data_IF_591411864476
#
_entry.id   IF_591411864476
#
_cell.length_a   1.000
_cell.length_b   1.000
_cell.length_c   1.000
_cell.angle_alpha   90.00
_cell.angle_beta   90.00
_cell.angle_gamma   90.00
#
_symmetry.space_group_name_H-M   'P 1'
#
loop_
_entity.id
_entity.type
_entity.pdbx_description
1 polymer ?
#
# COMPACT_ATOMS: atom_id res chain seq x y z
N UNK A 1 -29.24 7.88 33.24
CA UNK A 1 -28.36 7.18 31.62
C UNK A 1 -27.02 7.97 32.16
N UNK A 2 -26.41 7.01 31.68
CA UNK A 2 -24.43 6.93 31.91
C UNK A 2 -23.97 8.02 31.88
N UNK A 3 -23.75 8.90 32.91
CA UNK A 3 -22.39 10.29 32.79
C UNK A 3 -20.62 10.04 32.07
N UNK A 4 -20.66 10.69 30.77
CA UNK A 4 -19.31 11.04 30.42
C UNK A 4 -18.40 11.13 31.31
N UNK A 5 -17.79 10.38 32.55
CA UNK A 5 -16.95 10.66 32.92
C UNK A 5 -15.90 9.12 33.00
N UNK A 6 -15.96 8.32 32.51
CA UNK A 6 -15.23 6.86 32.13
C UNK A 6 -14.36 6.92 30.90
N UNK A 7 -13.44 8.35 30.49
CA UNK A 7 -12.79 8.39 29.74
C UNK A 7 -11.09 8.98 29.82
N UNK A 8 -10.73 8.66 31.00
CA UNK A 8 -9.19 9.22 31.78
C UNK A 8 -8.97 7.96 32.19
N UNK A 9 -7.80 6.74 31.98
CA UNK A 9 -6.82 6.12 33.05
C UNK A 9 -6.57 4.83 32.47
N UNK A 10 -6.35 4.97 30.95
CA UNK A 10 -5.70 3.92 30.54
C UNK A 10 -4.57 4.45 29.40
N UNK A 11 -3.84 5.16 29.09
CA UNK A 11 -2.64 5.84 28.03
C UNK A 11 -1.97 6.40 28.69
N UNK A 12 -1.64 5.95 30.11
CA UNK A 12 -0.59 6.32 30.86
C UNK A 12 0.55 5.32 32.05
N UNK A 13 0.45 4.12 31.25
CA UNK A 13 1.66 3.57 32.28
C UNK A 13 2.19 2.58 30.89
N UNK A 14 3.24 3.01 30.00
CA UNK A 14 4.49 2.21 29.66
C UNK A 14 5.45 3.22 28.80
N UNK A 15 5.81 4.37 29.00
CA UNK A 15 6.48 4.71 28.26
C UNK A 15 7.81 4.64 29.16
N UNK A 16 8.93 4.29 29.32
CA UNK A 16 10.18 3.64 29.48
C UNK A 16 10.63 4.76 28.52
N UNK A 17 11.69 5.99 28.85
CA UNK A 17 12.41 6.16 27.70
C UNK A 17 13.68 5.71 27.59
N UNK A 18 13.65 4.67 26.34
CA UNK A 18 14.58 4.02 25.53
C UNK A 18 15.45 4.88 24.88
N UNK A 19 16.55 4.84 25.31
CA UNK A 19 18.05 6.16 25.19
C UNK A 19 18.38 5.67 23.19
N UNK A 20 17.93 6.92 22.78
CA UNK A 20 18.04 7.14 21.42
C UNK A 20 19.20 7.39 20.91
N UNK A 21 20.12 5.92 21.11
CA UNK A 21 21.17 6.11 20.08
C UNK A 21 21.58 4.22 19.84
N UNK A 22 21.39 4.00 18.42
CA UNK A 22 21.92 2.55 18.08
C UNK A 22 21.62 3.31 16.37
N UNK A 23 22.80 4.44 16.02
CA UNK A 23 23.70 4.08 15.05
C UNK A 23 24.70 3.01 14.98
N UNK A 24 24.34 1.81 14.00
CA UNK A 24 25.15 0.66 13.66
C UNK A 24 24.73 0.41 12.42
N UNK A 25 25.03 0.99 10.95
CA UNK A 25 25.35 0.37 9.95
C UNK A 25 25.65 -1.52 9.87
N UNK A 26 24.46 -2.25 10.06
CA UNK A 26 24.23 -3.72 9.55
C UNK A 26 23.68 -3.70 7.86
N UNK A 27 24.11 -2.85 6.92
CA UNK A 27 23.83 -3.24 5.31
C UNK A 27 23.90 -4.51 5.72
N UNK A 28 23.06 -5.66 6.03
CA UNK A 28 23.22 -6.74 5.58
C UNK A 28 22.47 -6.72 4.69
N UNK A 29 23.36 -7.11 3.15
CA UNK A 29 23.21 -6.87 1.82
C UNK A 29 22.48 -8.42 1.62
N UNK A 30 21.53 -9.12 1.69
CA UNK A 30 20.81 -10.05 1.67
C UNK A 30 19.47 -9.63 0.95
N UNK A 31 19.00 -8.38 0.41
CA UNK A 31 17.73 -8.06 -0.42
C UNK A 31 18.54 -8.59 -1.69
N UNK A 32 17.82 -9.81 -1.72
CA UNK A 32 17.41 -10.73 -2.86
C UNK A 32 15.88 -9.50 -3.37
N UNK A 33 16.61 -8.39 -4.00
CA UNK A 33 15.44 -7.58 -4.65
C UNK A 33 14.12 -8.53 -5.18
N UNK A 34 13.74 -9.03 -4.72
CA UNK A 34 12.05 -9.71 -5.18
C UNK A 34 11.53 -8.73 -6.37
N UNK A 35 12.68 -8.95 -7.91
CA UNK A 35 12.17 -7.84 -8.20
C UNK A 35 10.73 -8.18 -9.11
N UNK A 36 9.72 -7.41 -8.65
CA UNK A 36 8.41 -7.60 -8.73
C UNK A 36 8.01 -7.70 -10.28
N UNK A 37 6.55 -8.45 -10.63
CA UNK A 37 5.93 -8.55 -11.76
C UNK A 37 6.67 -7.24 -13.19
N UNK A 38 6.89 -8.02 -14.48
CA UNK A 38 7.31 -7.10 -15.30
C UNK A 38 6.24 -6.29 -15.94
N UNK A 39 6.46 -5.16 -16.29
CA UNK A 39 5.25 -4.59 -16.66
C UNK A 39 4.54 -5.07 -18.23
N UNK A 40 5.22 -6.25 -18.46
CA UNK A 40 4.56 -6.80 -19.46
C UNK A 40 3.56 -8.09 -18.95
N UNK A 41 3.91 -8.14 -17.76
CA UNK A 41 3.14 -9.54 -16.93
C UNK A 41 1.76 -8.49 -15.83
N UNK A 42 2.60 -8.11 -15.43
CA UNK A 42 1.56 -6.51 -14.29
C UNK A 42 0.14 -6.65 -14.63
N UNK A 43 0.57 -5.95 -16.17
CA UNK A 43 -0.51 -4.95 -16.59
C UNK A 43 -1.66 -6.13 -17.13
N UNK A 44 -1.40 -7.45 -17.73
CA UNK A 44 -2.59 -8.49 -17.59
C UNK A 44 -3.09 -9.03 -16.30
N UNK A 45 -2.38 -9.57 -15.56
CA UNK A 45 -2.86 -9.75 -14.21
C UNK A 45 -3.73 -8.77 -13.10
N UNK A 46 -3.32 -7.20 -13.69
CA UNK A 46 -3.99 -6.11 -12.69
C UNK A 46 -5.60 -6.06 -13.94
N UNK A 47 -5.56 -6.40 -15.37
CA UNK A 47 -6.94 -6.70 -16.04
C UNK A 47 -7.51 -7.77 -15.23
N UNK A 48 -7.00 -8.75 -15.49
CA UNK A 48 -7.58 -9.97 -14.78
C UNK A 48 -8.66 -10.04 -13.10
N UNK A 49 -7.49 -9.14 -12.48
CA UNK A 49 -7.85 -8.99 -10.99
C UNK A 49 -9.26 -8.06 -11.19
N UNK A 50 -9.11 -6.78 -11.92
CA UNK A 50 -10.31 -5.97 -12.14
C UNK A 50 -11.87 -6.68 -12.57
N UNK A 51 -11.43 -7.45 -14.01
CA UNK A 51 -12.85 -8.22 -14.46
C UNK A 51 -13.40 -9.35 -13.01
N UNK A 52 -12.06 -9.88 -12.42
CA UNK A 52 -12.61 -10.49 -11.58
C UNK A 52 -13.63 -9.95 -10.07
N UNK A 53 -12.94 -8.73 -10.01
CA UNK A 53 -13.34 -7.71 -8.99
C UNK A 53 -14.88 -7.52 -9.31
N UNK A 54 -14.48 -6.94 -10.24
CA UNK A 54 -15.85 -6.64 -11.29
C UNK A 54 -17.70 -7.31 -11.15
N UNK A 55 -17.01 -8.91 -11.09
CA UNK A 55 -17.92 -10.13 -10.49
C UNK A 55 -18.47 -10.56 -9.19
N UNK A 56 -17.77 -10.05 -8.33
CA UNK A 56 -18.19 -10.00 -7.14
C UNK A 56 -18.61 -9.09 -6.61
N UNK A 57 -19.89 -9.71 -5.42
CA UNK A 57 -21.41 -8.81 -5.04
C UNK A 57 -20.74 -8.17 -4.15
N UNK A 58 -19.84 -8.47 -3.29
CA UNK A 58 -19.29 -7.22 -2.25
C UNK A 58 -18.52 -6.12 -3.74
N UNK A 59 -18.36 -5.81 -4.74
CA UNK A 59 -17.53 -5.42 -5.31
C UNK A 59 -18.14 -3.65 -5.44
N UNK A 60 -16.99 -2.86 -4.65
CA UNK A 60 -17.07 -1.25 -4.36
C UNK A 60 -16.74 -0.67 -6.15
N UNK A 61 -17.60 0.13 -6.38
CA UNK A 61 -17.57 0.81 -7.43
C UNK A 61 -16.62 1.66 -7.30
N UNK A 62 -16.35 2.05 -5.99
CA UNK A 62 -14.84 3.54 -5.97
C UNK A 62 -13.78 2.83 -6.15
N UNK A 63 -13.19 1.60 -5.12
CA UNK A 63 -11.89 1.00 -5.26
C UNK A 63 -11.99 0.51 -6.47
N UNK A 64 -13.01 0.28 -7.64
CA UNK A 64 -12.72 -0.52 -9.20
C UNK A 64 -11.94 1.10 -9.69
N UNK A 65 -12.62 1.69 -9.58
CA UNK A 65 -12.41 3.34 -10.11
C UNK A 65 -10.93 3.72 -9.55
N UNK A 66 -10.72 3.55 -8.70
CA UNK A 66 -9.17 3.79 -7.75
C UNK A 66 -8.24 2.78 -8.94
N UNK A 67 -8.62 1.49 -8.76
CA UNK A 67 -7.48 0.80 -9.52
C UNK A 67 -7.66 0.94 -11.18
N UNK A 68 -8.70 1.27 -12.25
CA UNK A 68 -8.45 1.78 -13.12
C UNK A 68 -7.83 2.98 -13.01
N UNK A 69 -7.76 3.87 -12.45
CA UNK A 69 -6.86 5.49 -12.37
C UNK A 69 -5.34 5.00 -12.25
N UNK A 70 -5.26 3.68 -11.35
CA UNK A 70 -3.73 3.63 -11.15
C UNK A 70 -3.24 3.01 -13.03
N UNK A 71 -4.00 2.01 -13.09
CA UNK A 71 -3.58 1.60 -14.70
C UNK A 71 -3.28 2.88 -15.73
N UNK A 72 -3.99 3.90 -15.64
CA UNK A 72 -4.01 5.01 -16.77
C UNK A 72 -3.44 5.83 -16.52
N UNK A 73 -2.50 6.37 -14.94
CA UNK A 73 -1.37 6.77 -14.46
C UNK A 73 0.10 6.28 -15.20
N UNK A 74 -0.15 4.40 -15.11
CA UNK A 74 0.81 4.18 -15.53
C UNK A 74 1.00 3.79 -17.07
N UNK A 75 -0.44 3.80 -17.46
CA UNK A 75 -0.42 3.88 -18.58
C UNK A 75 0.72 5.23 -19.25
N UNK A 76 -0.28 6.40 -18.71
CA UNK A 76 0.26 7.69 -18.74
C UNK A 76 2.24 7.78 -19.39
N UNK A 77 2.44 7.33 -17.70
CA UNK A 77 3.79 7.52 -17.59
C UNK A 77 5.02 6.80 -18.68
N UNK A 78 4.57 5.27 -19.35
CA UNK A 78 5.03 5.06 -20.41
C UNK A 78 5.09 5.66 -21.79
N UNK A 79 3.82 6.77 -21.93
CA UNK A 79 3.41 6.99 -23.34
C UNK A 79 4.67 8.28 -22.99
N UNK A 80 4.72 8.79 -22.10
CA UNK A 80 5.93 10.19 -21.94
C UNK A 80 6.98 9.51 -22.18
N UNK A 81 7.89 8.48 -21.32
CA UNK A 81 8.69 7.88 -21.34
C UNK A 81 9.66 7.78 -22.66
N UNK A 82 8.27 7.21 -23.52
CA UNK A 82 8.96 6.96 -25.06
C UNK A 82 8.72 8.04 -26.48
N UNK A 83 8.41 9.67 -25.72
CA UNK A 83 8.59 10.45 -26.89
C UNK A 83 9.47 11.51 -26.22
N UNK A 84 10.92 11.21 -25.86
CA UNK A 84 11.61 11.79 -25.38
C UNK A 84 12.99 10.94 -26.27
#
# INVERSE_FOLDING_TARGET
MLYDNEIVTSIQEESDPVDDQMDEDEDNNNNESSKGPSNADAFPALKTAMEWYEQQSEGCFTQLLLLKRIRDLTAKKRRCIMVQ
#
